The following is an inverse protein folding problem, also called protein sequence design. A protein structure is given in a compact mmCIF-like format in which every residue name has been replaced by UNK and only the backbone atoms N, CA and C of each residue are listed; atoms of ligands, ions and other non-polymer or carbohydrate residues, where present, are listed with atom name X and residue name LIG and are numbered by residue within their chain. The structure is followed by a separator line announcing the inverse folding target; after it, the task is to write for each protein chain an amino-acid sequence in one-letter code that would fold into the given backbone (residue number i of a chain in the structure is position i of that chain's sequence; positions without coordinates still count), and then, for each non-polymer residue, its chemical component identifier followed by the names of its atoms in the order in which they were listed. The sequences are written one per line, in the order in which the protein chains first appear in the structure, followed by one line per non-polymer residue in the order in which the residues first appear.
data_IF_095760195809
#
_entry.id   IF_095760195809
#
_cell.length_a   1.000
_cell.length_b   1.000
_cell.length_c   1.000
_cell.angle_alpha   90.00
_cell.angle_beta   90.00
_cell.angle_gamma   90.00
#
_symmetry.space_group_name_H-M   'P 1'
#
loop_
_entity.id
_entity.type
_entity.pdbx_description
1 polymer ?
#
# COMPACT_ATOMS: atom_id res chain seq x y z
N UNK A 1 -18.40 63.75 48.45
CA UNK A 1 -17.20 63.09 47.57
C UNK A 1 -17.69 61.54 47.78
N UNK A 2 -16.95 61.64 46.36
CA UNK A 2 -17.27 60.02 45.78
C UNK A 2 -18.60 59.74 44.81
N UNK A 3 -17.99 59.74 43.65
CA UNK A 3 -18.47 59.28 42.59
C UNK A 3 -19.01 57.82 41.91
N UNK A 4 -19.46 57.20 41.24
CA UNK A 4 -20.20 55.86 40.47
C UNK A 4 -18.76 55.28 39.65
N UNK A 5 -18.47 54.46 39.62
CA UNK A 5 -17.65 53.91 38.09
C UNK A 5 -17.77 52.43 38.29
N UNK A 6 -18.23 51.83 37.27
CA UNK A 6 -18.41 50.54 37.07
C UNK A 6 -17.38 49.79 36.32
N UNK A 7 -16.66 48.06 36.16
CA UNK A 7 -16.16 47.19 35.44
C UNK A 7 -14.79 46.75 36.26
N UNK A 8 -14.84 45.39 36.70
CA UNK A 8 -14.66 44.46 35.50
C UNK A 8 -14.94 42.94 36.37
N UNK A 9 -15.91 42.30 35.72
CA UNK A 9 -16.15 40.74 35.86
C UNK A 9 -14.19 39.98 35.14
N UNK A 10 -13.78 39.47 36.01
CA UNK A 10 -12.49 39.06 35.99
C UNK A 10 -13.33 36.91 35.92
N UNK A 11 -13.23 36.64 34.34
CA UNK A 11 -13.26 35.60 34.04
C UNK A 11 -12.27 34.28 35.04
N UNK A 12 -13.05 33.26 34.81
CA UNK A 12 -11.84 31.91 35.24
C UNK A 12 -12.20 31.13 34.83
N UNK A 13 -11.32 30.86 33.42
CA UNK A 13 -11.62 29.77 32.45
C UNK A 13 -10.98 28.33 33.07
N UNK A 14 -10.80 27.24 32.99
CA UNK A 14 -9.99 26.04 32.90
C UNK A 14 -10.39 24.77 33.68
N UNK A 15 -10.78 23.46 32.97
CA UNK A 15 -10.55 22.33 33.30
C UNK A 15 -11.72 21.92 34.26
N UNK A 16 -12.54 21.52 33.33
CA UNK A 16 -13.20 19.80 33.35
C UNK A 16 -13.21 19.12 31.98
N UNK A 17 -12.31 18.06 32.20
CA UNK A 17 -12.28 17.06 31.26
C UNK A 17 -13.20 17.07 30.04
N UNK A 18 -12.55 16.63 28.89
CA UNK A 18 -13.13 15.48 27.96
C UNK A 18 -11.67 14.04 27.78
N UNK A 19 -12.29 13.05 28.59
CA UNK A 19 -11.70 11.82 28.03
C UNK A 19 -12.49 11.31 26.59
N UNK A 20 -11.58 11.47 25.42
CA UNK A 20 -12.18 10.54 24.63
C UNK A 20 -11.82 9.23 24.47
N UNK A 21 -12.21 8.28 24.83
CA UNK A 21 -12.84 7.31 24.16
C UNK A 21 -13.08 6.94 22.57
N UNK A 22 -13.49 6.48 22.25
CA UNK A 22 -14.07 5.82 20.64
C UNK A 22 -12.38 6.10 19.79
N UNK A 23 -12.69 4.74 18.87
CA UNK A 23 -13.21 3.81 18.74
C UNK A 23 -12.40 2.72 17.30
N UNK A 24 -13.09 1.64 17.21
CA UNK A 24 -12.42 1.49 16.22
C UNK A 24 -13.19 2.07 14.47
N UNK A 25 -12.67 2.60 14.26
CA UNK A 25 -12.95 3.49 13.23
C UNK A 25 -12.55 2.96 11.63
N UNK A 26 -13.49 2.23 10.73
CA UNK A 26 -12.79 2.19 9.60
C UNK A 26 -12.21 2.82 8.73
N UNK A 27 -10.39 2.62 8.51
CA UNK A 27 -9.37 3.15 8.64
C UNK A 27 -9.79 4.42 7.35
N UNK A 28 -9.46 6.05 7.51
CA UNK A 28 -10.02 6.51 5.95
C UNK A 28 -8.56 5.85 5.20
N UNK A 29 -8.95 6.01 3.82
CA UNK A 29 -7.59 5.27 2.88
C UNK A 29 -6.94 6.67 3.15
N UNK A 30 -5.39 6.54 3.52
CA UNK A 30 -4.46 7.09 3.68
C UNK A 30 -4.27 7.55 2.22
N UNK A 31 -4.49 8.19 1.35
CA UNK A 31 -4.31 8.16 -0.06
C UNK A 31 -3.84 9.68 0.37
N UNK A 32 -2.56 10.49 0.42
CA UNK A 32 -2.18 11.57 0.41
C UNK A 32 -2.58 12.00 -1.03
N UNK A 33 -1.78 13.83 -0.88
CA UNK A 33 -2.42 14.08 -2.04
C UNK A 33 -1.28 13.81 -3.46
N UNK A 34 -0.73 12.72 -3.56
CA UNK A 34 0.04 12.35 -4.93
C UNK A 34 0.19 13.67 -5.92
N UNK A 35 1.09 13.91 -6.11
CA UNK A 35 1.65 14.93 -7.60
C UNK A 35 1.70 13.79 -8.29
N UNK A 36 1.01 14.38 -9.64
CA UNK A 36 1.40 14.08 -11.03
C UNK A 36 3.03 14.96 -11.32
N UNK A 37 3.88 13.35 -11.86
CA UNK A 37 5.36 13.75 -11.41
C UNK A 37 5.28 13.25 -13.75
N UNK A 38 6.26 14.07 -14.29
CA UNK A 38 6.50 14.11 -15.44
C UNK A 38 7.51 13.46 -15.75
N UNK A 39 7.09 11.82 -16.39
CA UNK A 39 8.08 10.93 -17.16
C UNK A 39 8.42 11.21 -17.95
N UNK A 40 10.10 10.50 -18.30
CA UNK A 40 10.38 10.73 -19.48
C UNK A 40 10.24 9.43 -20.49
N UNK A 41 10.14 9.78 -21.71
CA UNK A 41 9.58 8.51 -22.94
C UNK A 41 10.31 7.25 -22.80
N UNK A 42 11.25 7.19 -22.47
CA UNK A 42 12.20 6.01 -21.77
C UNK A 42 11.04 5.38 -20.69
N UNK A 43 10.82 5.89 -19.58
CA UNK A 43 10.54 5.89 -18.20
C UNK A 43 9.02 5.11 -18.76
N UNK A 44 8.40 6.01 -19.32
CA UNK A 44 6.92 5.76 -19.52
C UNK A 44 6.86 4.71 -20.25
N UNK A 45 7.49 4.20 -21.52
CA UNK A 45 7.59 3.25 -22.03
C UNK A 45 7.85 1.97 -21.48
N UNK A 46 8.88 1.88 -20.77
CA UNK A 46 8.95 0.78 -19.70
C UNK A 46 8.25 0.39 -18.77
N UNK A 47 7.52 1.26 -18.02
CA UNK A 47 6.27 0.94 -17.50
C UNK A 47 5.10 0.64 -18.23
N UNK A 48 5.02 1.13 -19.09
CA UNK A 48 3.64 1.12 -20.25
C UNK A 48 3.91 -0.24 -20.29
N UNK A 49 5.01 -0.87 -21.10
CA UNK A 49 5.03 -2.44 -21.15
C UNK A 49 5.21 -3.55 -20.03
N UNK A 50 5.32 -2.81 -18.91
CA UNK A 50 4.96 -3.55 -17.61
C UNK A 50 3.35 -3.67 -17.42
N UNK A 51 2.64 -2.68 -17.83
CA UNK A 51 1.35 -2.43 -17.35
C UNK A 51 0.80 -3.58 -18.18
N UNK A 52 1.12 -3.48 -19.68
CA UNK A 52 0.27 -4.43 -20.70
C UNK A 52 0.68 -5.93 -20.79
N UNK A 53 0.68 -6.62 -19.83
CA UNK A 53 1.07 -7.87 -20.19
C UNK A 53 0.34 -8.63 -19.59
N UNK A 54 -0.69 -9.32 -20.45
CA UNK A 54 -1.98 -9.91 -19.90
C UNK A 54 -1.87 -11.18 -18.72
N UNK A 55 -0.52 -11.78 -18.86
CA UNK A 55 -0.23 -13.27 -18.22
C UNK A 55 -1.35 -12.95 -16.95
N UNK A 56 -2.06 -14.27 -17.14
CA UNK A 56 -2.27 -14.69 -15.51
C UNK A 56 -1.37 -14.35 -14.40
N UNK A 57 -1.94 -14.53 -13.22
CA UNK A 57 -1.07 -13.81 -11.76
C UNK A 57 -0.79 -15.64 -11.27
N UNK A 58 -0.45 -16.40 -11.80
CA UNK A 58 -0.22 -17.53 -11.55
C UNK A 58 1.66 -17.94 -10.87
N UNK A 59 1.87 -18.16 -10.33
CA UNK A 59 3.41 -18.45 -9.34
C UNK A 59 3.33 -19.50 -10.05
N UNK A 60 5.17 -19.79 -10.59
CA UNK A 60 5.78 -20.63 -10.96
C UNK A 60 6.97 -21.41 -10.30
N UNK A 61 6.98 -22.43 -9.61
CA UNK A 61 7.76 -22.39 -8.93
C UNK A 61 8.72 -23.41 -10.04
N UNK A 62 10.37 -23.30 -10.21
CA UNK A 62 11.20 -24.46 -10.50
C UNK A 62 11.89 -25.61 -9.46
N UNK A 63 11.66 -24.86 -8.16
CA UNK A 63 11.91 -25.56 -6.50
C UNK A 63 10.81 -26.22 -5.98
N UNK A 64 10.80 -27.36 -5.22
CA UNK A 64 9.61 -27.93 -4.48
C UNK A 64 9.68 -27.33 -3.50
N UNK A 65 10.90 -26.57 -3.28
CA UNK A 65 11.16 -26.18 -1.31
C UNK A 65 10.87 -24.56 -2.06
N UNK A 66 10.84 -23.54 -2.86
CA UNK A 66 10.09 -22.66 -3.00
C UNK A 66 8.64 -22.72 -3.17
N UNK A 67 7.51 -24.31 -3.62
CA UNK A 67 6.48 -24.54 -3.84
C UNK A 67 6.47 -24.35 -1.89
N UNK A 68 6.64 -25.27 -1.53
CA UNK A 68 6.85 -25.61 0.03
C UNK A 68 6.40 -23.97 0.90
N UNK A 69 7.61 -23.05 0.23
CA UNK A 69 7.23 -21.71 0.96
C UNK A 69 5.80 -21.16 0.64
N UNK A 70 5.57 -20.95 -0.36
CA UNK A 70 4.66 -20.30 -1.12
C UNK A 70 3.14 -21.03 -0.50
N UNK A 71 3.02 -21.98 -0.33
CA UNK A 71 1.91 -22.94 -0.31
C UNK A 71 1.43 -22.55 1.63
N UNK A 72 2.89 -22.27 2.34
CA UNK A 72 2.84 -22.09 4.08
C UNK A 72 2.46 -20.75 3.66
N UNK A 73 2.97 -19.94 2.97
CA UNK A 73 2.75 -18.36 2.93
C UNK A 73 1.58 -18.06 2.40
N UNK A 74 0.89 -19.18 2.02
CA UNK A 74 -0.63 -18.59 1.44
C UNK A 74 -1.38 -18.99 2.20
N UNK A 75 -1.06 -20.46 2.90
CA UNK A 75 -2.37 -20.38 3.87
C UNK A 75 -1.78 -19.85 5.10
N UNK A 76 -1.21 -19.66 5.27
CA UNK A 76 -0.75 -18.29 6.75
C UNK A 76 -1.66 -17.01 6.16
N UNK A 77 -1.18 -16.45 5.42
CA UNK A 77 -2.02 -14.85 5.23
C UNK A 77 -3.68 -15.19 4.71
N UNK A 78 -3.90 -16.74 4.07
CA UNK A 78 -5.46 -16.35 3.70
C UNK A 78 -6.49 -16.95 5.04
N UNK A 79 -5.35 -17.35 6.15
CA UNK A 79 -5.90 -17.21 7.61
C UNK A 79 -5.97 -16.23 8.25
N UNK A 80 -5.34 -15.45 7.86
CA UNK A 80 -5.32 -14.03 8.57
C UNK A 80 -6.07 -13.15 8.09
N UNK A 81 -6.31 -12.97 6.65
CA UNK A 81 -7.25 -12.28 6.16
C UNK A 81 -8.73 -12.91 6.09
N UNK A 82 -8.99 -14.28 6.50
CA UNK A 82 -10.40 -14.84 6.71
C UNK A 82 -11.81 -13.47 7.25
N UNK A 83 -11.27 -12.28 8.18
CA UNK A 83 -12.05 -11.73 8.70
C UNK A 83 -12.55 -10.52 7.78
N UNK A 84 -11.01 -9.77 7.04
CA UNK A 84 -11.28 -8.70 6.10
C UNK A 84 -11.71 -9.10 4.53
N UNK A 85 -11.53 -10.41 4.32
CA UNK A 85 -12.03 -11.06 2.57
C UNK A 85 -12.76 -12.35 2.69
N UNK A 86 -13.68 -12.65 3.33
CA UNK A 86 -14.60 -14.03 4.34
C UNK A 86 -14.22 -14.71 3.08
N UNK A 87 -14.73 -14.20 1.55
CA UNK A 87 -14.97 -14.97 0.48
C UNK A 87 -14.04 -15.83 0.23
N UNK A 88 -13.77 -17.16 0.21
CA UNK A 88 -12.55 -17.92 0.36
C UNK A 88 -11.43 -18.04 -1.58
N UNK A 89 -12.87 -17.94 -2.50
CA UNK A 89 -12.12 -17.89 -3.86
C UNK A 89 -11.16 -16.29 -3.83
N UNK A 90 -12.15 -15.14 -3.59
CA UNK A 90 -12.00 -14.13 -4.00
C UNK A 90 -10.53 -13.93 -2.81
N UNK A 91 -10.09 -13.98 -1.80
CA UNK A 91 -8.83 -14.24 -0.50
C UNK A 91 -8.21 -14.83 -1.19
N UNK A 92 -8.13 -15.92 -1.79
CA UNK A 92 -6.85 -16.81 -2.74
C UNK A 92 -6.85 -16.63 -3.82
N UNK A 93 -7.82 -15.76 -4.48
CA UNK A 93 -7.14 -14.83 -5.87
C UNK A 93 -6.88 -13.83 -5.59
N UNK A 94 -6.68 -13.61 -4.79
CA UNK A 94 -6.16 -11.84 -4.32
C UNK A 94 -4.87 -12.17 -3.78
N UNK A 95 -4.50 -12.99 -2.95
CA UNK A 95 -3.13 -12.99 -2.38
C UNK A 95 -2.38 -14.04 -3.73
N UNK A 96 -2.37 -15.12 -4.33
CA UNK A 96 -2.20 -15.47 -5.48
C UNK A 96 -1.29 -13.98 -6.24
N UNK A 97 -2.45 -13.00 -6.60
CA UNK A 97 -2.33 -11.68 -7.47
C UNK A 97 -1.08 -11.19 -6.69
N UNK A 98 -1.47 -10.79 -5.84
CA UNK A 98 0.05 -10.16 -4.65
C UNK A 98 1.10 -10.57 -4.78
N UNK A 99 0.90 -12.03 -4.28
CA UNK A 99 2.40 -12.86 -4.40
C UNK A 99 2.66 -12.63 -5.85
N UNK A 100 2.40 -12.79 -6.63
CA UNK A 100 2.98 -12.50 -8.30
C UNK A 100 3.23 -11.20 -8.47
N UNK A 101 2.67 -10.61 -8.65
CA UNK A 101 2.46 -9.33 -9.05
C UNK A 101 3.91 -8.67 -8.32
N UNK A 102 3.90 -8.39 -6.85
CA UNK A 102 5.39 -8.32 -6.12
C UNK A 102 6.34 -9.17 -6.51
N UNK A 103 6.21 -10.21 -6.56
CA UNK A 103 7.49 -10.78 -7.33
C UNK A 103 8.12 -10.32 -8.40
N UNK A 104 7.34 -10.32 -9.42
CA UNK A 104 7.50 -9.39 -10.80
C UNK A 104 8.32 -7.94 -10.63
N UNK A 105 7.52 -7.63 -9.65
CA UNK A 105 8.17 -5.98 -9.36
C UNK A 105 9.22 -5.74 -8.29
N UNK A 106 10.34 -7.27 -8.07
CA UNK A 106 11.14 -7.22 -7.38
C UNK A 106 10.40 -6.47 -6.00
N UNK A 107 9.31 -6.83 -5.46
CA UNK A 107 8.81 -6.10 -4.45
C UNK A 107 8.64 -7.99 -2.68
N UNK A 108 8.37 -7.18 -1.86
CA UNK A 108 7.84 -8.06 -0.69
C UNK A 108 7.06 -8.68 -0.75
N UNK A 109 6.07 -9.64 -0.62
CA UNK A 109 4.55 -9.64 -0.06
C UNK A 109 4.21 -9.09 1.09
N UNK A 110 5.20 -9.07 1.98
CA UNK A 110 4.63 -8.22 2.86
C UNK A 110 4.62 -6.82 2.93
N UNK A 111 5.61 -6.47 2.39
CA UNK A 111 5.09 -4.98 1.93
C UNK A 111 4.18 -4.53 1.12
N UNK A 112 3.62 -4.91 0.42
CA UNK A 112 2.68 -4.77 -0.36
C UNK A 112 1.60 -5.12 0.21
N UNK A 113 0.98 -6.37 0.95
CA UNK A 113 -0.11 -6.21 2.26
C UNK A 113 0.21 -5.56 2.89
N UNK A 114 1.04 -5.11 3.66
CA UNK A 114 1.20 -3.67 4.38
C UNK A 114 0.62 -2.28 3.90
N UNK A 115 0.94 -1.81 2.58
CA UNK A 115 0.81 -1.05 1.73
C UNK A 115 -1.15 -1.02 1.80
N UNK A 116 -1.35 -2.07 1.30
CA UNK A 116 -2.49 -2.20 0.89
C UNK A 116 -3.58 -2.28 2.19
N UNK A 117 -3.49 -2.86 3.22
CA UNK A 117 -4.09 -2.75 4.61
C UNK A 117 -4.27 -0.78 5.05
N UNK A 118 -3.29 -0.11 5.16
CA UNK A 118 -2.82 0.95 5.18
C UNK A 118 -3.68 1.92 4.02
N UNK A 119 -3.80 1.46 2.85
CA UNK A 119 -4.44 2.27 1.75
C UNK A 119 -5.87 2.15 1.49
N UNK A 120 -5.83 0.32 1.47
CA UNK A 120 -7.66 0.48 1.28
C UNK A 120 -8.03 -0.21 2.56
N UNK A 121 -7.68 -1.16 3.38
CA UNK A 121 -7.84 -2.18 4.17
C UNK A 121 -9.20 -3.28 3.87
N UNK A 122 -7.99 -3.48 2.47
CA UNK A 122 -8.10 -4.52 1.78
C UNK A 122 -9.29 -4.09 0.78
N UNK A 123 -10.38 -3.36 0.83
CA UNK A 123 -11.08 -3.29 0.27
C UNK A 123 -11.17 -2.73 -1.45
N UNK A 124 -11.56 -4.10 -2.02
CA UNK A 124 -11.37 -4.02 -3.56
C UNK A 124 -11.92 -2.70 -4.01
N UNK A 125 -13.25 -1.95 -4.12
CA UNK A 125 -13.88 -0.89 -4.29
C UNK A 125 -13.26 0.61 -4.17
N UNK A 126 -12.74 0.74 -2.78
CA UNK A 126 -12.40 1.82 -2.28
C UNK A 126 -11.99 2.88 -3.26
N UNK A 127 -12.50 4.48 -2.93
CA UNK A 127 -12.41 5.11 -3.88
C UNK A 127 -12.05 6.09 -2.47
N UNK A 128 -10.59 6.79 -2.61
CA UNK A 128 -10.76 7.84 -1.62
C UNK A 128 -10.72 9.62 -1.90
N UNK A 129 -11.35 10.77 -1.02
CA UNK A 129 -11.67 11.59 -1.60
C UNK A 129 -10.72 12.54 -2.41
N UNK A 130 -9.71 12.23 -2.49
CA UNK A 130 -8.73 12.60 -3.72
C UNK A 130 -8.77 11.34 -4.85
N UNK A 131 -9.93 10.73 -5.04
CA UNK A 131 -9.96 10.40 -6.01
C UNK A 131 -8.82 8.92 -6.73
N UNK A 132 -7.98 8.45 -5.42
CA UNK A 132 -7.09 7.51 -5.42
C UNK A 132 -8.07 5.90 -5.51
N UNK A 133 -8.29 4.94 -5.96
CA UNK A 133 -8.43 3.99 -6.70
C UNK A 133 -8.06 2.38 -6.18
N UNK A 134 -9.06 1.85 -6.01
CA UNK A 134 -8.65 0.29 -5.41
C UNK A 134 -7.57 -0.29 -4.39
N UNK A 135 -6.87 -1.27 -4.49
CA UNK A 135 -6.63 -2.31 -3.47
C UNK A 135 -5.02 -1.43 -2.66
N UNK A 136 -4.40 -0.61 -3.80
CA UNK A 136 -3.28 0.19 -3.71
C UNK A 136 -3.59 1.35 -3.49
N UNK A 137 -4.87 2.20 -3.85
CA UNK A 137 -5.15 3.03 -4.32
C UNK A 137 -4.48 3.91 -4.94
N UNK A 138 -4.16 3.74 -6.13
CA UNK A 138 -3.57 4.49 -7.73
C UNK A 138 -4.48 5.37 -8.16
N UNK A 139 -3.51 6.44 -8.45
CA UNK A 139 -4.03 7.75 -9.00
C UNK A 139 -5.02 7.50 -10.51
N UNK A 140 -5.36 8.05 -10.84
CA UNK A 140 -5.99 8.40 -11.88
C UNK A 140 -4.73 8.66 -12.99
N UNK A 141 -4.45 9.60 -12.85
CA UNK A 141 -3.38 10.01 -13.97
C UNK A 141 -2.37 8.91 -14.47
N UNK A 142 -2.00 8.00 -13.17
CA UNK A 142 -1.32 6.62 -13.88
C UNK A 142 -1.99 5.77 -14.83
N UNK A 143 -3.20 6.17 -15.54
CA UNK A 143 -3.79 5.18 -16.25
C UNK A 143 -3.56 5.85 -17.91
N UNK A 144 -3.28 7.27 -17.25
CA UNK A 144 -3.08 8.11 -18.86
C UNK A 144 -1.52 8.39 -18.88
N UNK A 145 -0.97 7.89 -18.19
CA UNK A 145 0.62 7.72 -18.11
C UNK A 145 1.43 6.29 -18.56
N UNK A 146 1.09 5.80 -18.28
CA UNK A 146 1.82 4.29 -18.42
C UNK A 146 0.50 3.40 -18.30
N UNK A 147 -0.69 3.60 -19.39
CA UNK A 147 -1.86 2.79 -19.52
C UNK A 147 -2.22 3.09 -20.84
N UNK A 148 -3.79 2.75 -20.89
CA UNK A 148 -4.39 3.00 -21.69
C UNK A 148 -5.84 4.37 -21.74
N UNK A 149 -5.63 5.24 -20.36
CA UNK A 149 -6.80 6.64 -19.52
C UNK A 149 -7.89 5.39 -19.03
N UNK A 150 -8.21 4.45 -19.01
CA UNK A 150 -9.13 4.07 -18.57
C UNK A 150 -9.21 3.50 -16.98
N UNK A 151 -9.83 4.93 -16.67
CA UNK A 151 -9.33 4.84 -14.92
C UNK A 151 -10.48 3.72 -14.50
N UNK A 152 -11.35 3.08 -14.92
CA UNK A 152 -12.88 2.51 -14.15
C UNK A 152 -11.51 0.81 -14.41
N UNK A 153 -10.92 0.70 -15.08
CA UNK A 153 -9.87 -0.65 -14.56
C UNK A 153 -8.78 -0.65 -13.55
N UNK A 154 -9.30 0.42 -13.23
CA UNK A 154 -8.15 0.39 -10.97
C UNK A 154 -8.94 -0.18 -10.63
N UNK A 155 -10.33 -0.50 -10.77
CA UNK A 155 -11.57 -1.40 -9.67
C UNK A 155 -11.10 -3.21 -10.23
N UNK A 156 -10.66 -3.40 -10.60
CA UNK A 156 -9.90 -4.46 -11.66
C UNK A 156 -8.75 -4.70 -10.53
N UNK A 157 -9.14 -5.72 -9.73
CA UNK A 157 -7.72 -6.50 -8.60
C UNK A 157 -6.49 -6.84 -9.32
N UNK A 158 -6.71 -7.17 -10.25
CA UNK A 158 -5.31 -7.67 -10.83
C UNK A 158 -4.59 -6.36 -11.43
N UNK A 159 -5.45 -5.92 -12.07
CA UNK A 159 -4.99 -4.06 -12.66
C UNK A 159 -4.45 -3.19 -11.98
N UNK A 160 -5.20 -3.15 -10.43
CA UNK A 160 -4.86 -2.21 -9.39
C UNK A 160 -3.45 -2.73 -8.99
N UNK A 161 -3.37 -3.67 -8.37
CA UNK A 161 -2.09 -4.61 -8.04
C UNK A 161 -1.12 -4.48 -8.42
N UNK A 162 -0.90 -4.67 -9.65
CA UNK A 162 -0.09 -4.71 -11.26
C UNK A 162 0.45 -2.99 -10.77
N UNK A 163 -0.47 -2.16 -11.53
CA UNK A 163 -0.09 -0.65 -11.37
C UNK A 163 0.09 -0.65 -9.70
N UNK A 164 0.01 -0.88 -8.37
CA UNK A 164 0.53 -0.32 -7.35
C UNK A 164 2.30 -0.82 -7.54
N UNK A 165 2.39 -1.79 -8.09
CA UNK A 165 3.65 -2.46 -7.17
C UNK A 165 4.70 -1.85 -8.56
N UNK A 166 3.88 -1.58 -9.96
CA UNK A 166 4.51 -0.96 -10.77
C UNK A 166 5.54 0.44 -10.75
N UNK A 167 4.63 0.92 -10.03
CA UNK A 167 4.61 2.11 -9.37
C UNK A 167 5.41 2.72 -7.93
N UNK A 168 5.27 1.68 -7.11
CA UNK A 168 6.08 1.65 -6.17
C UNK A 168 7.53 1.14 -6.32
N UNK A 169 7.79 0.21 -7.24
CA UNK A 169 9.10 -0.48 -7.87
C UNK A 169 9.54 1.03 -8.45
N UNK A 170 9.14 1.79 -9.00
CA UNK A 170 9.59 3.34 -9.61
C UNK A 170 9.99 4.24 -8.68
N UNK A 171 9.32 4.43 -7.94
CA UNK A 171 9.53 4.94 -6.86
C UNK A 171 10.62 4.64 -5.91
N UNK A 172 10.56 3.65 -6.34
CA UNK A 172 11.78 2.64 -5.10
C UNK A 172 13.15 3.09 -5.55
N UNK A 173 13.47 2.66 -7.21
CA UNK A 173 14.30 3.05 -8.36
C UNK A 173 14.92 4.53 -8.22
N UNK A 174 13.70 5.67 -8.15
CA UNK A 174 13.68 7.06 -8.18
C UNK A 174 14.39 7.68 -6.60
N UNK A 175 13.73 6.99 -6.01
CA UNK A 175 14.73 7.15 -4.34
C UNK A 175 15.92 6.31 -3.84
N UNK A 176 16.24 5.78 -5.15
CA UNK A 176 17.76 4.58 -4.69
C UNK A 176 17.61 3.85 -4.00
N UNK A 177 16.49 3.01 -3.55
CA UNK A 177 16.23 2.44 -2.38
C UNK A 177 15.82 2.58 -1.45
N UNK A 178 15.65 3.79 -1.06
CA UNK A 178 15.24 4.46 -0.10
C UNK A 178 13.93 3.96 0.12
N UNK A 179 13.41 3.21 0.93
CA UNK A 179 12.08 2.49 0.93
C UNK A 179 10.88 3.68 1.89
N UNK A 180 11.67 4.36 2.63
CA UNK A 180 10.56 5.38 3.31
C UNK A 180 10.65 6.81 2.14
N UNK A 181 11.83 7.11 2.03
CA UNK A 181 11.72 8.00 0.54
C UNK A 181 10.22 7.54 -0.64
N UNK A 182 10.96 6.72 -0.98
CA UNK A 182 9.58 5.70 -1.93
C UNK A 182 8.27 6.02 -1.32
N UNK A 183 8.01 5.41 -0.14
CA UNK A 183 6.61 5.08 0.46
C UNK A 183 5.92 6.49 0.30
N UNK A 184 6.73 7.72 0.72
CA UNK A 184 6.45 9.04 0.95
C UNK A 184 5.80 9.45 -0.19
N UNK A 185 6.57 9.15 -1.46
CA UNK A 185 6.41 9.92 -2.75
C UNK A 185 5.72 9.06 -3.90
N UNK A 186 5.07 7.41 -3.23
CA UNK A 186 3.86 7.11 -3.29
C UNK A 186 2.78 7.47 -2.91
N UNK A 187 2.59 7.95 -1.54
CA UNK A 187 1.47 8.69 -1.20
C UNK A 187 1.21 9.66 -1.14
N UNK A 188 2.33 10.92 -1.86
CA UNK A 188 2.63 12.45 -1.56
C UNK A 188 2.49 13.22 -0.37
N UNK A 189 3.34 12.47 0.18
CA UNK A 189 4.00 13.16 1.77
C UNK A 189 5.37 12.86 1.76
N UNK A 190 5.99 13.26 0.79
CA UNK A 190 7.60 12.59 0.62
C UNK A 190 8.22 13.51 1.82
N UNK A 191 9.41 12.77 2.60
CA UNK A 191 9.95 13.50 3.69
C UNK A 191 9.23 13.42 4.70
N UNK A 192 8.23 13.45 4.77
CA UNK A 192 7.05 12.95 5.98
C UNK A 192 7.11 11.43 6.58
N UNK A 193 7.16 11.60 8.02
CA UNK A 193 7.11 10.11 8.74
C UNK A 193 5.68 9.09 8.91
N UNK A 194 4.52 9.76 8.86
CA UNK A 194 3.32 9.24 9.47
C UNK A 194 3.19 8.19 8.95
N UNK A 195 3.48 8.69 6.84
CA UNK A 195 2.82 7.61 6.06
C UNK A 195 3.70 6.29 5.99
N UNK A 196 4.76 6.56 6.16
CA UNK A 196 6.10 5.10 5.53
C UNK A 196 5.82 4.35 6.85
N UNK A 197 5.93 5.24 7.90
CA UNK A 197 6.18 4.52 9.02
C UNK A 197 4.65 3.43 9.64
N UNK A 198 3.16 3.93 8.78
CA UNK A 198 2.34 3.46 8.87
C UNK A 198 2.02 2.18 8.46
N UNK A 199 2.87 2.01 7.02
CA UNK A 199 3.17 1.16 5.94
C UNK A 199 3.83 0.09 6.66
N UNK A 200 5.27 0.54 6.78
CA UNK A 200 6.65 -0.43 7.40
C UNK A 200 5.89 -1.23 8.80
N UNK A 201 5.37 -0.44 9.62
CA UNK A 201 4.61 -1.31 10.80
C UNK A 201 3.38 -1.75 10.73
N UNK A 202 2.63 -1.92 9.43
CA UNK A 202 1.64 -3.06 8.77
C UNK A 202 3.01 -4.22 8.50
N UNK A 203 3.47 -3.79 7.51
CA UNK A 203 4.71 -4.57 6.56
C UNK A 203 5.38 -5.80 7.75
N UNK A 204 6.19 -5.16 9.01
CA UNK A 204 6.10 -5.96 10.07
C UNK A 204 5.18 -6.92 10.65
N UNK A 205 4.02 -6.86 10.42
CA UNK A 205 3.00 -7.59 10.87
C UNK A 205 2.82 -8.33 9.91
N UNK A 206 2.99 -8.58 8.75
CA UNK A 206 3.07 -9.10 7.59
C UNK A 206 4.07 -10.36 7.24
N UNK A 207 5.38 -10.05 8.00
CA UNK A 207 6.33 -10.77 7.55
C UNK A 207 6.05 -11.87 8.60
N UNK A 208 6.25 -13.44 7.84
CA UNK A 208 5.61 -14.35 8.66
C UNK A 208 7.73 -14.27 9.41
N UNK A 209 7.10 -14.74 11.09
CA UNK A 209 8.19 -15.05 11.89
C UNK A 209 8.15 -16.62 11.01
N UNK A 210 9.39 -17.38 10.64
CA UNK A 210 9.72 -18.68 10.11
C UNK A 210 8.71 -19.41 9.35
N UNK A 211 9.22 -18.58 8.04
CA UNK A 211 8.97 -19.01 6.57
C UNK A 211 9.87 -18.83 5.76
N UNK A 212 10.53 -17.56 6.29
CA UNK A 212 11.44 -16.81 5.72
C UNK A 212 13.13 -17.26 5.69
N UNK A 213 13.44 -17.82 6.83
CA UNK A 213 14.94 -18.29 7.15
C UNK A 213 15.76 -19.26 5.62
N UNK A 214 15.22 -19.92 4.50
CA UNK A 214 15.08 -20.54 3.49
C UNK A 214 15.39 -19.51 1.89
N UNK A 215 14.73 -18.43 2.32
CA UNK A 215 14.83 -17.46 1.89
C UNK A 215 16.05 -16.02 1.74
N UNK A 216 16.58 -15.97 2.86
CA UNK A 216 17.97 -15.00 3.10
C UNK A 216 19.42 -15.84 2.58
N UNK A 217 19.55 -16.69 2.25
CA UNK A 217 20.34 -17.20 2.18
C UNK A 217 21.16 -17.52 0.78
N UNK A 218 20.42 -17.08 -0.65
CA UNK A 218 21.01 -17.81 -1.97
C UNK A 218 21.49 -16.15 -3.05
N UNK A 219 21.19 -15.09 -2.38
CA UNK A 219 21.85 -14.32 -3.07
C UNK A 219 23.41 -13.56 -3.00
N UNK A 220 24.47 -14.31 -2.25
CA UNK A 220 25.77 -14.02 -2.40
C UNK A 220 26.20 -15.06 -3.39
N UNK A 221 26.26 -16.06 -4.31
CA UNK A 221 27.68 -16.26 -5.14
C UNK A 221 27.29 -15.90 -7.05
N UNK A 222 27.91 -15.24 -6.79
CA UNK A 222 28.06 -14.65 -8.51
C UNK A 222 29.37 -13.64 -8.62
N UNK A 223 30.36 -14.06 -8.69
CA UNK A 223 31.56 -13.53 -9.81
C UNK A 223 30.84 -12.96 -10.67
#
# INVERSE_FOLDING_TARGET
MNGVGVRALRSFAVGIALFCAIGAGAGSAWAGGQKEERLSDAVRLALAAQIADPSPPKPHFRSPQHLIGYLMWLATESARLRARMPNFVVREAFLQTVWYEAHRAGLEPALVLGLIQVESGFKKYAISSAGAMGLMQVMPFWTRQIGDGDVERLLNMQINLRYGCVILRHYLDEEHGDLFMALGRYNGSRGQAAYPDAVLAARKSWMVGNGGTLFASNNHSGR
#
